data_IF_978602588016
#
_entry.id   IF_978602588016
#
_cell.length_a   1.000
_cell.length_b   1.000
_cell.length_c   1.000
_cell.angle_alpha   90.00
_cell.angle_beta   90.00
_cell.angle_gamma   90.00
#
_symmetry.space_group_name_H-M   'P 1'
#
loop_
_entity.id
_entity.type
_entity.pdbx_description
1 polymer ?
#
# COMPACT_ATOMS: atom_id res chain seq x y z
N UNK A 1 -0.06 -6.46 5.98
CA UNK A 1 -0.12 -7.74 6.52
C UNK A 1 0.97 -8.59 6.16
N UNK A 2 0.94 -9.33 5.04
CA UNK A 2 1.43 -10.33 4.43
C UNK A 2 3.07 -9.73 4.08
N UNK A 3 2.99 -8.78 3.15
CA UNK A 3 4.41 -7.87 3.42
C UNK A 3 5.05 -8.07 4.77
N UNK A 4 4.91 -8.01 5.73
CA UNK A 4 5.88 -7.51 7.18
C UNK A 4 5.67 -9.13 7.20
N UNK A 5 5.24 -10.51 6.74
CA UNK A 5 5.10 -11.25 7.37
C UNK A 5 6.78 -11.87 6.44
N UNK A 6 6.22 -11.69 5.02
CA UNK A 6 7.47 -12.06 3.72
C UNK A 6 8.96 -11.12 4.19
N UNK A 7 8.87 -9.72 5.00
CA UNK A 7 9.64 -9.66 5.07
C UNK A 7 10.30 -9.89 6.87
N UNK A 8 10.14 -10.93 6.88
CA UNK A 8 10.49 -10.99 8.35
C UNK A 8 10.16 -10.82 9.77
N UNK A 9 8.90 -9.64 9.41
CA UNK A 9 8.57 -8.92 10.38
C UNK A 9 7.68 -9.43 11.92
N UNK A 10 6.84 -10.76 11.25
CA UNK A 10 6.02 -11.40 11.78
C UNK A 10 6.08 -12.92 11.64
N UNK A 11 5.86 -13.65 12.67
CA UNK A 11 6.01 -14.82 12.65
C UNK A 11 4.41 -15.44 12.16
N UNK A 12 4.41 -16.47 11.52
CA UNK A 12 3.01 -16.82 11.43
C UNK A 12 2.42 -17.48 12.46
N UNK A 13 2.80 -17.69 14.08
CA UNK A 13 2.18 -17.63 14.98
C UNK A 13 1.51 -16.18 15.46
N UNK A 14 2.28 -15.30 14.88
CA UNK A 14 1.65 -13.68 15.43
C UNK A 14 0.99 -13.44 14.48
N UNK A 15 0.57 -13.64 13.10
CA UNK A 15 -0.06 -13.31 12.05
C UNK A 15 -1.94 -13.50 12.52
N UNK A 16 -2.09 -12.84 13.40
CA UNK A 16 -3.35 -12.51 13.57
C UNK A 16 -4.13 -11.84 12.60
N UNK A 17 -5.60 -11.52 12.16
CA UNK A 17 -5.83 -11.12 10.58
C UNK A 17 -6.25 -9.72 11.40
N UNK A 18 -5.90 -8.73 10.59
CA UNK A 18 -5.71 -7.44 10.11
C UNK A 18 -4.85 -6.64 11.23
N UNK A 19 -3.29 -7.47 11.19
CA UNK A 19 -1.95 -6.72 12.32
C UNK A 19 -2.47 -5.28 12.20
N UNK A 20 -2.05 -4.62 11.30
CA UNK A 20 -2.29 -3.48 11.28
C UNK A 20 -3.80 -2.46 11.47
N UNK A 21 -5.04 -2.47 11.54
CA UNK A 21 -5.89 -2.53 12.24
C UNK A 21 -5.72 -2.46 13.45
N UNK A 22 -5.19 -1.08 14.12
CA UNK A 22 -4.90 -0.89 15.61
C UNK A 22 -6.29 -1.32 16.52
N UNK A 23 -7.68 -0.34 16.00
CA UNK A 23 -9.03 0.11 16.44
C UNK A 23 -9.93 -1.10 16.30
N UNK A 24 -10.59 -1.41 18.21
CA UNK A 24 -11.51 -2.33 17.66
C UNK A 24 -12.46 -2.18 17.07
N UNK A 25 -12.56 -0.95 16.70
CA UNK A 25 -13.91 -0.25 15.43
C UNK A 25 -13.18 -0.85 13.90
N UNK A 26 -11.99 -1.01 13.37
CA UNK A 26 -11.81 -1.68 12.75
C UNK A 26 -11.82 -2.74 12.27
N UNK A 27 -10.98 -3.68 13.05
CA UNK A 27 -11.47 -4.66 13.33
C UNK A 27 -12.99 -5.51 13.34
N UNK A 28 -13.53 -4.99 14.03
CA UNK A 28 -15.48 -5.40 14.32
C UNK A 28 -15.80 -5.25 13.03
N UNK A 29 -15.56 -4.02 12.14
CA UNK A 29 -15.69 -3.73 10.80
C UNK A 29 -14.73 -4.52 9.57
N UNK A 30 -14.21 -4.96 9.80
CA UNK A 30 -13.60 -5.40 9.00
C UNK A 30 -12.89 -4.59 7.95
N UNK A 31 -12.90 -3.08 8.12
CA UNK A 31 -12.20 -1.68 7.08
C UNK A 31 -11.01 -0.93 8.10
N UNK A 32 -9.83 -0.36 7.62
CA UNK A 32 -9.25 0.52 7.87
C UNK A 32 -9.95 1.97 8.03
N UNK A 33 -9.74 2.73 9.22
CA UNK A 33 -10.33 3.83 9.62
C UNK A 33 -8.85 5.01 9.31
N UNK A 34 -7.47 4.52 9.99
CA UNK A 34 -6.85 5.51 10.16
C UNK A 34 -5.79 5.09 9.27
N UNK A 35 -5.03 5.75 8.41
CA UNK A 35 -3.53 5.05 7.65
C UNK A 35 -2.52 4.84 9.03
N UNK A 36 -2.24 3.41 8.71
CA UNK A 36 -0.88 3.02 9.53
C UNK A 36 0.11 2.68 8.75
N UNK A 37 1.15 3.45 9.39
CA UNK A 37 2.72 3.33 9.08
C UNK A 37 3.66 1.84 9.12
N UNK A 38 4.34 1.08 8.20
CA UNK A 38 4.99 0.16 8.84
C UNK A 38 6.46 0.45 7.73
N UNK A 39 7.76 0.16 8.32
CA UNK A 39 8.83 0.37 7.85
C UNK A 39 9.61 -1.37 7.72
N UNK A 40 9.82 -1.69 6.74
CA UNK A 40 10.44 -3.05 6.01
C UNK A 40 11.68 -3.07 5.28
N UNK A 41 12.93 -4.34 6.13
CA UNK A 41 13.69 -4.30 4.86
C UNK A 41 13.47 -5.71 3.81
N UNK A 42 13.66 -5.08 2.92
CA UNK A 42 13.53 -6.55 1.74
C UNK A 42 14.84 -6.85 1.38
N UNK A 43 15.05 -7.82 1.13
CA UNK A 43 16.64 -8.23 0.31
C UNK A 43 16.33 -8.88 -1.11
N UNK A 44 16.61 -7.86 -2.19
CA UNK A 44 15.99 -8.14 -3.13
C UNK A 44 16.73 -9.14 -4.24
N UNK A 45 16.45 -9.44 -5.04
CA UNK A 45 16.39 -10.82 -6.00
C UNK A 45 17.73 -10.25 -6.55
N UNK A 46 18.19 -8.37 -7.06
CA UNK A 46 19.36 -7.78 -7.60
C UNK A 46 20.89 -8.19 -6.77
N UNK A 47 20.23 -8.59 -5.10
CA UNK A 47 21.77 -8.70 -4.32
C UNK A 47 21.38 -7.24 -3.51
N UNK A 48 20.46 -6.12 -3.76
CA UNK A 48 20.55 -5.39 -2.40
C UNK A 48 19.51 -5.02 -1.53
N UNK A 49 19.88 -4.60 -0.38
CA UNK A 49 18.47 -4.40 0.40
C UNK A 49 17.86 -2.74 0.56
N UNK A 50 16.67 -3.33 0.94
CA UNK A 50 15.40 -2.07 0.45
C UNK A 50 15.17 -1.95 1.50
N UNK A 51 14.48 -0.48 1.96
CA UNK A 51 14.20 0.06 2.81
C UNK A 51 12.61 0.16 2.33
N UNK A 52 11.71 -0.30 2.71
CA UNK A 52 10.14 0.31 2.14
C UNK A 52 9.54 0.36 2.79
N UNK A 53 8.77 1.82 3.20
CA UNK A 53 8.66 2.42 4.03
C UNK A 53 6.76 1.95 3.30
N UNK A 54 5.28 1.29 3.81
CA UNK A 54 4.33 1.38 3.92
C UNK A 54 3.45 1.90 4.37
N UNK A 55 2.40 2.59 4.03
CA UNK A 55 1.39 3.13 4.63
C UNK A 55 0.37 2.85 4.34
N UNK A 56 -0.70 1.76 4.95
CA UNK A 56 -2.08 0.96 4.42
C UNK A 56 -3.38 2.26 5.03
N UNK A 57 -4.11 2.60 3.54
CA UNK A 57 -4.75 3.51 3.99
C UNK A 57 -6.14 3.12 3.76
N UNK A 58 -7.12 3.70 4.07
CA UNK A 58 -8.45 3.62 4.39
C UNK A 58 -9.07 3.34 2.80
N UNK A 59 -9.87 2.34 2.70
CA UNK A 59 -10.54 2.31 1.46
C UNK A 59 -11.82 3.39 0.87
N UNK A 60 -12.07 3.37 1.93
CA UNK A 60 -13.77 3.91 2.24
C UNK A 60 -13.98 5.78 1.89
N UNK A 61 -14.63 6.40 0.88
CA UNK A 61 -14.82 7.40 0.55
C UNK A 61 -14.70 8.76 1.53
N UNK A 62 -15.72 8.12 2.63
CA UNK A 62 -15.68 9.21 3.82
C UNK A 62 -14.12 9.74 4.49
N UNK A 63 -13.39 8.75 4.16
CA UNK A 63 -11.86 9.21 4.78
C UNK A 63 -10.81 9.67 3.04
N UNK A 64 -11.22 10.11 2.66
CA UNK A 64 -10.57 11.19 1.56
C UNK A 64 -9.50 11.70 1.67
N UNK A 65 -9.86 12.61 2.63
CA UNK A 65 -8.89 13.39 3.29
C UNK A 65 -7.26 12.68 3.66
N UNK A 66 -7.23 11.49 4.90
CA UNK A 66 -6.53 10.75 5.12
C UNK A 66 -5.85 9.85 3.96
N UNK A 67 -6.07 9.69 3.19
CA UNK A 67 -6.04 9.02 1.87
C UNK A 67 -5.16 9.85 1.33
N UNK A 68 -5.60 11.06 0.79
CA UNK A 68 -4.50 12.45 -0.12
C UNK A 68 -3.47 12.44 0.75
N UNK A 69 -3.71 13.00 2.00
CA UNK A 69 -2.34 12.91 3.09
C UNK A 69 -1.44 12.02 2.65
N UNK A 70 -1.88 10.73 3.34
CA UNK A 70 -0.97 9.66 2.83
C UNK A 70 -0.28 9.37 1.57
N UNK A 71 -1.03 9.66 0.36
CA UNK A 71 -0.06 10.06 -0.90
C UNK A 71 0.31 11.29 -0.77
N UNK A 72 0.69 11.96 -0.46
CA UNK A 72 1.61 13.50 -0.44
C UNK A 72 2.85 12.75 0.07
N UNK A 73 2.74 11.84 0.88
CA UNK A 73 4.15 11.15 1.77
C UNK A 73 4.57 10.25 0.99
N UNK A 74 4.43 9.66 0.08
CA UNK A 74 4.44 8.58 -1.17
C UNK A 74 5.36 9.67 -2.41
N UNK A 75 6.02 8.46 -2.62
CA UNK A 75 6.83 8.32 -4.24
C UNK A 75 5.93 7.59 -5.23
N UNK A 76 5.17 6.38 -4.65
CA UNK A 76 3.91 5.73 -5.30
C UNK A 76 3.05 5.12 -4.82
N UNK A 77 2.14 4.75 -5.40
CA UNK A 77 0.87 3.99 -4.74
C UNK A 77 0.39 2.55 -5.34
N UNK A 78 -0.10 1.35 -4.73
CA UNK A 78 -0.57 0.07 -4.81
C UNK A 78 -2.00 0.13 -5.06
N UNK A 79 -2.59 -0.07 -6.61
CA UNK A 79 -3.79 -0.07 -6.34
C UNK A 79 -4.05 -1.70 -6.08
N UNK A 80 -4.69 -2.07 -4.89
CA UNK A 80 -5.14 -3.38 -4.80
C UNK A 80 -6.41 -3.78 -5.29
N UNK A 81 -6.78 -4.64 -6.43
CA UNK A 81 -8.40 -4.55 -7.04
C UNK A 81 -8.32 -6.22 -6.71
N UNK A 82 -9.53 -6.27 -6.18
CA UNK A 82 -10.15 -7.65 -6.37
C UNK A 82 -10.19 -7.78 -7.90
N UNK A 83 -9.46 -9.33 -7.87
CA UNK A 83 -9.82 -9.97 -9.34
C UNK A 83 -10.85 -10.90 -9.14
N UNK A 84 -11.60 -10.86 -8.08
CA UNK A 84 -12.94 -11.66 -8.47
C UNK A 84 -14.31 -10.95 -8.58
N UNK A 85 -14.02 -9.33 -8.08
CA UNK A 85 -14.97 -8.31 -8.38
C UNK A 85 -15.22 -7.37 -9.21
N UNK A 86 -13.61 -7.03 -9.59
CA UNK A 86 -13.19 -5.81 -10.64
C UNK A 86 -13.04 -4.96 -9.75
N UNK A 87 -13.24 -3.85 -11.03
CA UNK A 87 -13.06 -2.46 -10.54
C UNK A 87 -14.01 -1.51 -9.58
N UNK A 88 -13.72 -1.12 -8.43
CA UNK A 88 -15.06 -0.68 -7.74
C UNK A 88 -14.73 1.27 -7.71
N UNK A 89 -15.43 1.81 -7.39
CA UNK A 89 -15.65 3.16 -7.67
C UNK A 89 -14.74 3.86 -6.48
N UNK A 90 -14.47 3.28 -4.94
CA UNK A 90 -13.57 3.18 -4.30
C UNK A 90 -12.18 3.89 -5.01
N UNK A 91 -11.86 2.78 -5.55
CA UNK A 91 -10.90 2.30 -6.26
C UNK A 91 -10.29 3.41 -7.40
N UNK A 92 -11.11 3.89 -8.16
CA UNK A 92 -11.34 4.49 -9.19
C UNK A 92 -10.82 6.06 -8.66
N UNK A 93 -11.63 6.48 -7.23
CA UNK A 93 -11.82 7.40 -6.49
C UNK A 93 -10.38 8.05 -5.93
N UNK A 94 -9.34 7.10 -5.06
CA UNK A 94 -8.53 6.52 -5.04
C UNK A 94 -7.00 7.08 -5.41
N UNK A 95 -7.32 6.44 -6.90
CA UNK A 95 -6.46 5.83 -7.30
C UNK A 95 -6.16 7.61 -8.59
N UNK A 96 -7.32 8.27 -8.62
CA UNK A 96 -7.44 9.87 -9.70
C UNK A 96 -6.71 10.50 -8.24
N UNK A 97 -6.80 10.54 -6.80
CA UNK A 97 -6.75 10.86 -6.35
C UNK A 97 -4.44 10.80 -6.14
N UNK A 98 -4.20 9.43 -6.18
CA UNK A 98 -2.78 9.24 -6.76
C UNK A 98 -2.08 10.11 -7.76
N UNK A 99 -3.20 9.49 -8.97
CA UNK A 99 -2.39 10.61 -9.98
C UNK A 99 -2.04 11.72 -10.30
N UNK A 100 -3.41 12.43 -9.73
CA UNK A 100 -3.23 13.83 -9.66
C UNK A 100 -2.03 14.63 -8.68
N UNK A 101 -1.32 13.93 -8.20
CA UNK A 101 -0.46 13.92 -6.93
C UNK A 101 0.78 13.34 -8.08
N UNK A 102 0.37 13.36 -9.12
CA UNK A 102 1.92 12.28 -10.06
C UNK A 102 2.29 11.33 -9.73
N UNK A 103 2.09 10.72 -8.30
CA UNK A 103 2.46 9.48 -7.89
C UNK A 103 2.58 8.34 -9.33
N UNK A 104 3.39 7.47 -9.21
CA UNK A 104 3.44 6.15 -9.95
C UNK A 104 2.18 5.48 -9.55
N UNK A 105 1.56 4.91 -10.00
CA UNK A 105 0.41 3.70 -9.55
C UNK A 105 0.74 2.42 -9.80
N UNK A 106 0.49 1.30 -9.36
CA UNK A 106 0.81 0.24 -9.78
C UNK A 106 -0.01 -1.23 -9.51
N UNK A 107 -0.90 -1.45 -10.11
CA UNK A 107 -1.98 -2.25 -9.89
C UNK A 107 -1.33 -3.79 -9.59
N UNK A 108 -1.82 -4.64 -8.11
CA UNK A 108 -2.19 -5.56 -8.10
C UNK A 108 -3.15 -6.39 -8.31
N UNK A 109 -3.39 -7.51 -8.63
CA UNK A 109 -5.00 -8.23 -8.68
C UNK A 109 -4.86 -9.30 -7.26
N UNK A 110 -5.88 -8.80 -6.46
CA UNK A 110 -5.58 -9.42 -5.53
C UNK A 110 -6.79 -10.75 -4.82
N UNK A 111 -6.99 -11.58 -4.45
CA UNK A 111 -7.39 -12.77 -4.51
C UNK A 111 -7.75 -13.76 -5.34
N UNK A 112 -6.58 -14.09 -6.27
CA UNK A 112 -6.58 -15.28 -7.38
C UNK A 112 -6.35 -16.39 -6.51
N UNK A 113 -6.59 -17.12 -5.40
CA UNK A 113 -6.98 -17.86 -4.58
C UNK A 113 -8.51 -18.68 -5.29
N UNK A 114 -8.95 -17.41 -5.45
CA UNK A 114 -10.81 -17.48 -5.56
C UNK A 114 -11.07 -18.03 -6.96
N UNK A 115 -11.85 -18.87 -7.20
CA UNK A 115 -12.24 -19.72 -7.94
C UNK A 115 -12.92 -18.50 -9.11
N UNK A 116 -13.38 -17.48 -8.66
CA UNK A 116 -14.23 -16.64 -10.04
C UNK A 116 -12.78 -15.82 -10.25
N UNK A 117 -11.95 -15.69 -9.93
CA UNK A 117 -10.68 -14.87 -10.37
C UNK A 117 -10.92 -14.57 -11.54
N UNK A 118 -10.79 -13.32 -12.64
CA UNK A 118 -10.32 -13.23 -13.85
C UNK A 118 -9.65 -12.08 -14.11
N UNK A 119 -8.45 -12.89 -14.29
CA UNK A 119 -7.25 -11.27 -13.92
C UNK A 119 -6.92 -10.70 -15.51
N UNK A 120 -7.36 -11.42 -16.51
CA UNK A 120 -7.99 -10.72 -17.65
C UNK A 120 -8.49 -9.62 -18.14
N UNK A 121 -9.65 -10.17 -17.52
CA UNK A 121 -11.06 -9.07 -17.48
C UNK A 121 -10.76 -7.90 -16.73
N UNK A 122 -10.33 -7.89 -15.39
CA UNK A 122 -10.04 -6.83 -14.66
C UNK A 122 -8.96 -6.21 -15.08
N UNK A 123 -7.77 -6.33 -15.64
CA UNK A 123 -7.03 -5.92 -16.25
C UNK A 123 -7.25 -4.44 -17.67
N UNK A 124 -8.55 -4.87 -18.30
CA UNK A 124 -9.13 -4.12 -19.15
C UNK A 124 -9.84 -3.37 -18.49
N UNK A 125 -10.82 -3.94 -17.58
CA UNK A 125 -11.35 -2.83 -16.64
C UNK A 125 -10.52 -1.38 -16.17
N UNK A 126 -9.08 -1.88 -15.38
CA UNK A 126 -8.41 -1.20 -15.28
C UNK A 126 -8.14 -0.13 -16.34
N UNK A 127 -7.70 -0.52 -17.29
CA UNK A 127 -7.25 0.69 -18.71
C UNK A 127 -8.49 0.79 -19.00
N UNK A 128 -10.03 0.25 -19.03
CA UNK A 128 -10.86 1.11 -19.74
C UNK A 128 -11.22 2.26 -18.96
N UNK A 129 -11.33 2.13 -17.35
CA UNK A 129 -11.96 2.74 -16.24
C UNK A 129 -11.43 3.87 -16.19
N UNK A 130 -10.09 3.38 -15.70
CA UNK A 130 -9.25 4.47 -14.75
C UNK A 130 -8.23 5.02 -15.67
N UNK A 131 -7.57 4.41 -16.50
CA UNK A 131 -7.02 4.98 -18.31
C UNK A 131 -5.40 4.40 -17.43
N UNK A 132 -4.92 3.95 -16.53
CA UNK A 132 -3.60 3.41 -16.40
C UNK A 132 -2.96 1.89 -17.12
N UNK A 133 -2.01 2.09 -17.48
CA UNK A 133 -1.30 0.45 -17.77
C UNK A 133 -1.43 -0.77 -16.83
N UNK A 134 -2.08 -1.48 -17.48
CA UNK A 134 -2.52 -3.18 -16.28
C UNK A 134 -1.93 -4.22 -17.14
N UNK A 135 -1.14 -4.42 -18.30
CA UNK A 135 -1.08 -5.32 -18.75
C UNK A 135 0.48 -6.35 -17.71
N UNK A 136 1.14 -5.49 -17.08
CA UNK A 136 1.85 -6.01 -16.13
C UNK A 136 1.49 -5.94 -14.68
N UNK A 137 0.11 -6.13 -14.80
CA UNK A 137 -0.44 -6.27 -13.32
C UNK A 137 -0.23 -7.40 -12.33
N UNK A 138 0.36 -7.35 -11.15
CA UNK A 138 1.04 -8.14 -10.72
C UNK A 138 -0.11 -9.29 -9.94
N UNK A 139 -0.12 -10.61 -10.06
CA UNK A 139 -1.68 -11.15 -9.32
C UNK A 139 -0.72 -11.50 -8.37
N UNK A 140 -1.85 -11.74 -7.35
CA UNK A 140 -1.47 -12.01 -5.94
C UNK A 140 -2.63 -12.65 -4.91
N UNK A 141 -2.72 -13.37 -3.85
CA UNK A 141 -3.04 -13.71 -2.51
C UNK A 141 -2.86 -13.22 -1.74
N UNK A 142 -3.16 -12.34 -1.09
CA UNK A 142 -3.14 -12.29 0.53
C UNK A 142 -3.10 -12.99 1.74
N UNK A 143 -4.26 -13.82 1.30
CA UNK A 143 -4.62 -15.03 1.88
C UNK A 143 -3.70 -16.02 2.01
N UNK A 144 -3.43 -16.85 0.91
CA UNK A 144 -2.24 -17.93 0.54
C UNK A 144 -0.62 -17.36 0.41
N UNK A 145 -0.54 -16.18 -0.02
CA UNK A 145 1.23 -15.12 0.11
C UNK A 145 1.21 -15.55 -1.47
N UNK A 146 0.23 -15.96 -2.36
CA UNK A 146 1.05 -16.37 -3.84
C UNK A 146 1.57 -14.90 -4.73
N UNK A 147 1.97 -15.09 -4.98
CA UNK A 147 2.73 -13.48 -5.69
C UNK A 147 3.28 -12.30 -4.71
N UNK A 148 3.60 -12.86 -3.34
CA UNK A 148 4.17 -11.65 -2.89
C UNK A 148 5.27 -10.82 -2.84
N UNK A 149 5.97 -11.90 -3.36
CA UNK A 149 7.95 -12.05 -3.78
C UNK A 149 7.76 -11.10 -4.96
N UNK A 150 7.12 -11.52 -5.69
CA UNK A 150 7.03 -10.80 -7.46
C UNK A 150 6.64 -9.46 -7.16
N UNK A 151 5.37 -9.42 -6.10
CA UNK A 151 4.75 -8.07 -5.84
C UNK A 151 5.62 -6.67 -5.58
N UNK A 152 6.93 -7.54 -4.07
CA UNK A 152 8.01 -6.69 -4.08
C UNK A 152 8.79 -6.32 -5.25
N UNK A 153 9.32 -7.22 -6.02
CA UNK A 153 10.50 -7.10 -6.77
C UNK A 153 9.63 -6.01 -7.93
N UNK A 154 8.48 -6.01 -8.47
CA UNK A 154 7.67 -5.20 -9.36
C UNK A 154 7.50 -4.04 -8.73
N UNK A 155 7.52 -3.60 -7.18
CA UNK A 155 7.44 -2.63 -6.56
C UNK A 155 9.01 -2.29 -6.96
N UNK A 156 10.12 -2.38 -6.60
CA UNK A 156 11.51 -2.22 -6.37
C UNK A 156 11.81 -1.59 -7.71
N UNK A 157 11.29 -2.40 -9.19
CA UNK A 157 11.31 -2.06 -10.29
C UNK A 157 10.59 -0.27 -10.79
N UNK A 158 9.52 -0.19 -10.61
CA UNK A 158 8.88 0.61 -11.27
C UNK A 158 8.61 2.29 -10.22
N UNK A 159 8.38 1.52 -8.59
CA UNK A 159 8.98 3.11 -7.95
C UNK A 159 9.58 3.58 -7.50
N UNK A 160 10.06 4.85 -8.04
CA UNK A 160 11.21 5.68 -8.06
C UNK A 160 11.57 5.49 -6.54
N UNK A 161 12.74 6.05 -6.26
CA UNK A 161 13.76 6.32 -4.57
C UNK A 161 12.74 7.66 -4.42
N UNK A 162 12.85 7.91 -3.02
CA UNK A 162 12.74 9.39 -2.70
C UNK A 162 13.43 10.10 -3.45
N UNK A 163 13.33 11.58 -3.95
CA UNK A 163 14.12 12.42 -4.45
C UNK A 163 14.33 13.48 -3.48
N UNK A 164 15.53 14.22 -3.36
CA UNK A 164 16.00 15.26 -2.31
C UNK A 164 17.31 15.41 -2.16
N UNK A 165 17.43 16.83 -1.85
CA UNK A 165 19.31 17.43 -1.62
C UNK A 165 19.51 17.00 -0.30
N UNK A 166 20.24 16.71 -0.23
CA UNK A 166 20.54 15.87 1.43
C UNK A 166 21.81 17.24 2.17
N UNK A 167 22.09 18.35 1.15
CA UNK A 167 22.92 19.37 1.85
C UNK A 167 21.40 20.56 1.84
N UNK A 168 20.58 20.47 1.14
CA UNK A 168 19.55 21.45 1.51
C UNK A 168 19.05 21.78 2.93
N UNK A 169 18.77 22.26 3.90
CA UNK A 169 17.98 22.71 4.82
C UNK A 169 17.25 21.45 4.94
N UNK A 170 17.02 21.37 6.50
CA UNK A 170 16.07 20.23 6.96
C UNK A 170 14.76 20.49 6.50
N UNK A 171 13.70 20.18 5.99
CA UNK A 171 12.19 20.73 6.12
C UNK A 171 11.68 18.76 6.60
N UNK A 172 10.38 19.19 6.57
CA UNK A 172 10.18 17.76 7.40
C UNK A 172 8.28 18.01 7.06
N UNK A 173 7.28 17.15 6.63
CA UNK A 173 6.17 17.16 6.39
C UNK A 173 5.52 16.01 7.46
N UNK A 174 4.90 16.66 8.35
CA UNK A 174 3.90 16.05 9.32
C UNK A 174 2.94 15.25 8.94
N UNK A 175 2.67 13.67 9.25
CA UNK A 175 2.14 13.07 8.00
C UNK A 175 1.01 12.49 9.55
N UNK A 176 1.33 12.48 10.67
CA UNK A 176 0.25 11.69 11.38
C UNK A 176 1.01 12.21 12.75
N UNK A 177 0.76 12.15 13.99
CA UNK A 177 0.59 11.79 15.29
C UNK A 177 0.28 11.51 16.36
N UNK A 178 1.11 10.76 17.15
CA UNK A 178 0.44 9.85 18.23
C UNK A 178 0.91 10.33 20.35
N UNK A 179 0.30 10.16 21.07
CA UNK A 179 0.75 10.52 22.15
C UNK A 179 1.59 9.61 22.97
N UNK A 180 2.75 9.26 23.43
CA UNK A 180 3.57 8.51 23.86
C UNK A 180 3.91 9.22 25.33
N UNK A 181 3.13 8.30 26.73
CA UNK A 181 3.80 8.26 27.80
C UNK A 181 4.89 8.91 27.95
N UNK A 182 5.60 8.38 27.34
CA UNK A 182 7.29 8.61 27.99
C UNK A 182 8.24 9.90 27.38
N UNK A 183 7.43 9.79 26.15
CA UNK A 183 8.44 10.64 24.79
C UNK A 183 7.17 12.21 24.52
N UNK A 184 6.06 11.54 25.22
CA UNK A 184 4.86 13.28 24.72
C UNK A 184 4.26 13.01 23.63
N UNK A 185 4.56 13.92 22.54
CA UNK A 185 3.80 13.82 21.33
C UNK A 185 4.94 13.32 20.62
N UNK A 186 4.90 12.53 19.56
CA UNK A 186 5.50 11.84 18.82
C UNK A 186 5.36 12.25 17.48
N UNK A 187 5.58 12.78 16.56
CA UNK A 187 5.51 13.12 15.00
C UNK A 187 5.81 11.99 14.31
N UNK A 188 4.96 11.21 13.06
CA UNK A 188 5.41 10.86 11.99
C UNK A 188 5.52 11.80 10.67
N UNK A 189 6.68 11.87 10.37
CA UNK A 189 7.19 12.50 9.40
C UNK A 189 7.81 12.56 8.03
N UNK A 190 7.65 12.79 7.31
CA UNK A 190 8.30 12.61 5.95
C UNK A 190 9.50 13.59 5.86
N UNK A 191 10.53 13.64 5.33
CA UNK A 191 11.80 14.35 5.26
C UNK A 191 12.84 14.59 3.73
#
# INVERSE_FOLDING_TARGET
DRFIQHCGGLSDREMESQVLDSMELERERGITIKAQSVTLKYHAHNGEEYQLNFIDTPGHVDFSYEVSRSLSACEGALLVVDAAQGVEAQSVANCYTAIEQGLEVLPLLNKMDLPQADPDTVKLEIEEIIGIEAQEACPVSAKTGLGIEDALEYLIKNIPAPEGDRAAPLQALIIDSWFDNSLGVVPLVTA
#
